data_IF_416815225532
#
_entry.id   IF_416815225532
#
_cell.length_a   1.000
_cell.length_b   1.000
_cell.length_c   1.000
_cell.angle_alpha   90.00
_cell.angle_beta   90.00
_cell.angle_gamma   90.00
#
_symmetry.space_group_name_H-M   'P 1'
#
loop_
_entity.id
_entity.type
_entity.pdbx_description
1 polymer ?
#
# COMPACT_ATOMS: atom_id res chain seq x y z
N UNK A 1 6.32 -21.44 -42.49
CA UNK A 1 6.03 -20.44 -42.53
C UNK A 1 5.32 -19.48 -40.83
N UNK A 2 6.93 -19.01 -40.82
CA UNK A 2 6.68 -18.08 -39.26
C UNK A 2 4.32 -17.09 -39.42
N UNK A 3 3.61 -17.25 -38.11
CA UNK A 3 2.82 -16.87 -38.14
C UNK A 3 2.95 -15.58 -37.66
N UNK A 4 3.18 -14.63 -38.08
CA UNK A 4 3.44 -12.83 -37.61
C UNK A 4 1.95 -13.33 -36.88
N UNK A 5 2.02 -13.09 -35.22
CA UNK A 5 1.27 -12.53 -34.28
C UNK A 5 1.59 -11.35 -34.13
N UNK A 6 0.54 -10.30 -34.77
CA UNK A 6 0.83 -8.58 -34.90
C UNK A 6 0.12 -8.79 -33.25
N UNK A 7 1.25 -8.15 -32.34
CA UNK A 7 0.69 -7.80 -30.77
C UNK A 7 -0.50 -7.37 -30.92
N UNK A 8 -1.49 -7.87 -30.13
CA UNK A 8 -2.96 -7.69 -29.77
C UNK A 8 -2.87 -6.75 -28.83
N UNK A 9 -4.25 -5.44 -29.03
CA UNK A 9 -4.10 -4.62 -27.87
C UNK A 9 -4.58 -5.22 -27.04
N UNK A 10 -3.96 -4.96 -26.05
CA UNK A 10 -4.46 -5.20 -24.44
C UNK A 10 -4.97 -3.68 -24.03
N UNK A 11 -6.44 -3.65 -23.48
CA UNK A 11 -7.21 -2.09 -23.34
C UNK A 11 -6.83 -2.36 -21.43
N UNK A 12 -6.47 -3.23 -20.94
CA UNK A 12 -6.31 -3.36 -19.25
C UNK A 12 -4.31 -3.12 -19.13
N UNK A 13 -3.96 -3.03 -20.31
CA UNK A 13 -2.47 -2.80 -19.83
C UNK A 13 -2.44 -2.07 -21.29
N UNK A 14 -2.48 -1.03 -21.84
CA UNK A 14 -2.08 -0.51 -23.54
C UNK A 14 -0.56 -0.34 -23.04
N UNK A 15 -0.19 0.11 -22.54
CA UNK A 15 1.29 -0.04 -22.16
C UNK A 15 2.16 -0.67 -22.25
N UNK A 16 1.92 -1.80 -21.74
CA UNK A 16 2.90 -2.85 -21.20
C UNK A 16 3.52 -2.77 -19.92
N UNK A 17 2.53 -1.96 -19.41
CA UNK A 17 3.45 -1.57 -18.24
C UNK A 17 3.80 -2.75 -17.43
N UNK A 18 2.89 -3.77 -16.84
CA UNK A 18 3.55 -5.50 -16.17
C UNK A 18 4.28 -6.20 -16.81
N UNK A 19 4.93 -5.09 -18.41
CA UNK A 19 6.29 -6.23 -19.21
C UNK A 19 7.52 -5.89 -18.57
N UNK A 20 7.47 -4.53 -18.29
CA UNK A 20 8.73 -3.88 -17.42
C UNK A 20 8.61 -3.79 -16.18
N UNK A 21 7.62 -4.75 -15.20
CA UNK A 21 7.59 -5.05 -14.18
C UNK A 21 8.74 -6.00 -13.54
N UNK A 22 9.80 -6.10 -12.08
CA UNK A 22 10.54 -7.29 -11.91
C UNK A 22 9.49 -8.14 -11.33
N UNK A 23 10.26 -9.65 -11.28
CA UNK A 23 8.88 -10.48 -10.86
C UNK A 23 8.60 -10.52 -9.81
N UNK A 24 9.45 -10.02 -8.32
CA UNK A 24 9.17 -9.50 -7.43
C UNK A 24 7.68 -8.50 -7.42
N UNK A 25 7.94 -7.04 -8.27
CA UNK A 25 6.93 -6.29 -8.42
C UNK A 25 5.78 -6.77 -8.41
N UNK A 26 5.77 -8.12 -9.61
CA UNK A 26 4.45 -8.58 -10.13
C UNK A 26 3.90 -9.54 -9.18
N UNK A 27 4.83 -10.05 -8.24
CA UNK A 27 4.12 -10.85 -7.49
C UNK A 27 3.59 -9.98 -6.07
N UNK A 28 4.48 -9.00 -5.70
CA UNK A 28 3.94 -7.86 -4.72
C UNK A 28 2.24 -7.83 -5.17
N UNK A 29 2.49 -6.82 -6.50
CA UNK A 29 1.15 -6.70 -7.10
C UNK A 29 0.35 -7.32 -7.37
N UNK A 30 0.22 -8.52 -7.65
CA UNK A 30 -0.37 -9.51 -7.79
C UNK A 30 -1.54 -10.30 -6.22
N UNK A 31 -0.79 -10.35 -4.98
CA UNK A 31 -1.01 -10.38 -3.92
C UNK A 31 -1.99 -9.39 -3.25
N UNK A 32 -1.28 -8.23 -3.36
CA UNK A 32 -2.27 -6.83 -2.71
C UNK A 32 -3.56 -6.77 -3.53
N UNK A 33 -3.60 -6.45 -4.96
CA UNK A 33 -4.94 -7.29 -5.47
C UNK A 33 -5.65 -8.08 -5.25
N UNK A 34 -5.00 -9.44 -5.20
CA UNK A 34 -6.16 -10.79 -4.63
C UNK A 34 -6.48 -10.15 -3.17
N UNK A 35 -5.64 -9.42 -2.24
CA UNK A 35 -6.24 -9.22 -0.73
C UNK A 35 -7.22 -8.16 -1.14
N UNK A 36 -7.23 -6.99 -1.62
CA UNK A 36 -8.39 -6.13 -1.89
C UNK A 36 -9.43 -6.28 -2.23
N UNK A 37 -9.44 -7.42 -3.29
CA UNK A 37 -10.41 -7.69 -3.90
C UNK A 37 -11.11 -8.94 -3.27
N UNK A 38 -10.53 -9.54 -2.08
CA UNK A 38 -11.41 -10.53 -1.39
C UNK A 38 -11.81 -9.64 -0.13
N UNK A 39 -11.08 -8.89 0.42
CA UNK A 39 -11.28 -8.84 1.74
C UNK A 39 -11.71 -7.53 2.30
N UNK A 40 -11.41 -6.20 1.13
CA UNK A 40 -12.01 -4.94 1.03
C UNK A 40 -13.08 -4.94 0.24
N UNK A 41 -13.38 -5.47 -1.12
CA UNK A 41 -14.43 -4.70 -2.19
C UNK A 41 -15.88 -5.51 -1.61
N UNK A 42 -15.55 -6.40 -1.18
CA UNK A 42 -16.91 -7.19 -0.92
C UNK A 42 -17.85 -6.10 0.06
N UNK A 43 -17.55 -5.60 1.19
CA UNK A 43 -17.72 -4.88 2.08
C UNK A 43 -17.82 -3.16 1.72
N UNK A 44 -16.97 -3.35 1.03
CA UNK A 44 -16.99 -1.46 0.79
C UNK A 44 -18.15 -0.69 0.62
N UNK A 45 -18.85 -1.01 -0.23
CA UNK A 45 -20.26 0.00 -0.78
C UNK A 45 -21.27 0.20 0.48
N UNK A 46 -21.17 -0.99 1.21
CA UNK A 46 -22.22 -0.93 2.35
C UNK A 46 -21.19 0.32 3.55
N UNK A 47 -19.48 -0.01 3.92
CA UNK A 47 -19.42 0.58 4.72
C UNK A 47 -18.79 2.16 4.11
N UNK A 48 -19.21 2.56 2.98
CA UNK A 48 -19.19 3.63 2.62
C UNK A 48 -20.44 4.32 2.92
N UNK A 49 -21.69 3.81 2.94
CA UNK A 49 -22.93 4.43 3.10
C UNK A 49 -23.32 4.50 4.81
N UNK A 50 -22.66 3.79 5.51
CA UNK A 50 -22.74 4.14 6.49
C UNK A 50 -21.66 4.36 7.33
N UNK A 51 -20.92 5.34 6.64
CA UNK A 51 -19.63 5.87 7.19
C UNK A 51 -18.48 5.46 8.10
N UNK A 52 -18.60 4.13 7.71
CA UNK A 52 -17.53 3.51 8.57
C UNK A 52 -16.48 3.06 8.08
N UNK A 53 -15.69 2.79 8.92
CA UNK A 53 -14.02 2.72 8.46
C UNK A 53 -13.64 0.98 9.30
N UNK A 54 -13.38 -0.25 8.58
CA UNK A 54 -12.78 -0.91 9.47
C UNK A 54 -11.65 -1.20 9.74
N UNK A 55 -10.84 -0.90 11.00
CA UNK A 55 -9.84 -0.55 11.56
C UNK A 55 -9.02 -2.36 11.44
N UNK A 56 -9.64 -3.63 11.23
CA UNK A 56 -9.12 -4.01 10.85
C UNK A 56 -8.53 -4.18 9.70
N UNK A 57 -8.80 -4.00 8.83
CA UNK A 57 -7.82 -3.86 7.12
C UNK A 57 -6.39 -3.47 7.08
N UNK A 58 -6.20 -2.44 8.44
CA UNK A 58 -5.19 -1.78 8.97
C UNK A 58 -4.10 -3.25 9.33
N UNK A 59 -4.85 -3.75 10.42
CA UNK A 59 -4.16 -4.79 10.90
C UNK A 59 -3.50 -5.83 9.58
N UNK A 60 -4.55 -6.34 8.76
CA UNK A 60 -4.41 -7.24 7.43
C UNK A 60 -3.44 -6.47 6.73
N UNK A 61 -3.67 -5.70 6.03
CA UNK A 61 -2.11 -4.97 5.84
C UNK A 61 -0.93 -4.70 6.40
N UNK A 62 -0.96 -4.95 7.71
CA UNK A 62 0.44 -5.36 8.44
C UNK A 62 0.51 -6.17 8.24
N UNK A 63 -0.12 -7.65 8.52
CA UNK A 63 -0.20 -9.15 7.95
C UNK A 63 0.46 -9.27 6.74
N UNK A 64 -0.10 -8.32 5.88
CA UNK A 64 0.35 -8.67 4.69
C UNK A 64 2.06 -7.96 3.95
N UNK A 65 2.49 -7.56 5.01
CA UNK A 65 3.91 -6.55 4.86
C UNK A 65 3.41 -5.58 4.05
N UNK A 66 2.44 -4.66 3.64
CA UNK A 66 1.98 -3.49 2.87
C UNK A 66 1.90 -2.46 3.52
N UNK A 67 2.48 -2.24 5.03
CA UNK A 67 2.75 -1.14 5.67
C UNK A 67 4.14 -0.80 6.04
N UNK A 68 4.48 0.46 5.24
CA UNK A 68 5.93 1.07 5.31
C UNK A 68 6.98 -0.12 4.40
N UNK A 69 6.21 -0.13 3.34
CA UNK A 69 6.73 -1.19 2.32
C UNK A 69 7.81 -0.62 1.58
N UNK A 70 8.94 0.46 2.07
CA UNK A 70 9.99 1.41 1.80
C UNK A 70 10.97 1.20 2.53
N UNK A 71 10.72 1.21 3.62
CA UNK A 71 11.23 0.91 4.89
C UNK A 71 12.25 0.11 5.19
N UNK A 72 13.60 0.00 5.33
CA UNK A 72 14.49 -1.40 5.58
C UNK A 72 14.47 -1.42 7.01
N UNK A 73 14.27 -2.86 7.58
CA UNK A 73 14.00 -3.13 8.83
C UNK A 73 12.85 -2.95 9.37
N UNK A 74 13.17 -3.03 10.99
CA UNK A 74 11.88 -3.00 11.75
C UNK A 74 10.55 -4.08 11.72
N UNK A 75 10.58 -4.68 10.90
CA UNK A 75 9.55 -5.65 10.21
C UNK A 75 8.71 -5.10 8.80
N UNK A 76 8.97 -4.55 8.26
CA UNK A 76 9.21 -3.73 6.98
C UNK A 76 9.83 -4.62 6.11
N UNK A 77 8.93 -4.33 5.04
CA UNK A 77 9.44 -5.22 3.57
C UNK A 77 10.71 -4.95 3.14
N UNK A 78 10.85 -3.75 3.27
CA UNK A 78 12.28 -3.01 2.11
C UNK A 78 11.95 -2.83 1.09
N UNK A 79 10.78 -3.04 -0.08
CA UNK A 79 10.33 -3.44 -1.74
C UNK A 79 11.35 -1.62 -1.72
N UNK A 80 10.88 -1.88 -3.53
CA UNK A 80 11.13 -0.92 -4.40
C UNK A 80 9.89 0.74 -3.98
N UNK A 81 10.13 1.64 -4.47
CA UNK A 81 9.26 2.91 -4.40
C UNK A 81 7.78 2.48 -5.73
N UNK A 82 8.78 1.99 -6.85
CA UNK A 82 7.52 1.19 -7.63
C UNK A 82 6.98 0.22 -7.04
N UNK A 83 6.98 -0.72 -6.06
CA UNK A 83 6.53 -1.98 -5.63
C UNK A 83 5.11 -1.29 -4.56
N UNK A 84 5.76 -0.17 -3.66
CA UNK A 84 5.14 0.32 -3.67
C UNK A 84 3.67 1.99 -3.97
N UNK A 85 4.52 2.08 -4.95
CA UNK A 85 3.10 2.67 -5.92
C UNK A 85 2.02 1.76 -6.44
N UNK A 86 2.92 0.63 -7.18
CA UNK A 86 1.66 -0.62 -7.45
C UNK A 86 0.86 -1.01 -6.56
N UNK A 87 1.06 -1.07 -5.15
CA UNK A 87 0.71 -1.52 -4.10
C UNK A 87 -0.64 -0.45 -3.78
N UNK A 88 -0.20 0.89 -3.60
CA UNK A 88 -1.38 1.88 -3.59
C UNK A 88 -2.43 1.67 -4.87
N UNK A 89 -1.83 1.51 -5.88
CA UNK A 89 -3.32 1.42 -7.25
C UNK A 89 -3.98 0.39 -6.87
N UNK A 90 -3.68 -0.96 -6.42
CA UNK A 90 -4.56 -1.49 -5.82
C UNK A 90 -5.51 -1.32 -5.03
N UNK A 91 -5.31 -0.82 -3.99
CA UNK A 91 -5.80 -0.58 -3.13
C UNK A 91 -6.98 0.49 -3.20
N UNK A 92 -6.23 1.65 -4.52
CA UNK A 92 -7.37 2.79 -4.96
C UNK A 92 -8.31 2.34 -5.55
N UNK A 93 -7.86 1.27 -6.20
CA UNK A 93 -8.79 0.71 -7.81
C UNK A 93 -10.31 0.06 -6.56
N UNK A 94 -9.91 -0.48 -5.10
CA UNK A 94 -11.28 -0.55 -4.09
C UNK A 94 -12.03 0.66 -3.56
N UNK A 95 -10.82 1.65 -2.70
CA UNK A 95 -11.49 2.46 -2.12
C UNK A 95 -10.19 3.61 -2.09
N UNK A 96 -10.41 4.89 -2.42
CA UNK A 96 -9.57 5.59 -2.27
C UNK A 96 -9.25 6.17 -0.26
N UNK A 97 -10.48 6.02 0.26
CA UNK A 97 -10.14 6.07 1.96
C UNK A 97 -9.03 4.97 2.23
N UNK A 98 -9.22 4.02 2.18
CA UNK A 98 -8.43 2.93 2.27
C UNK A 98 -6.82 3.17 1.68
N UNK A 99 -6.62 3.57 0.70
CA UNK A 99 -5.28 3.87 0.25
C UNK A 99 -4.89 5.43 1.03
N UNK A 100 -5.70 5.87 1.51
CA UNK A 100 -5.41 7.37 2.12
C UNK A 100 -4.71 6.63 3.38
N UNK A 101 -5.33 5.83 4.15
CA UNK A 101 -5.11 5.31 5.64
C UNK A 101 -3.74 4.66 5.18
N UNK A 102 -3.61 4.28 4.18
CA UNK A 102 -2.24 3.52 4.09
C UNK A 102 -0.95 4.00 3.63
N UNK A 103 -1.45 5.39 3.14
CA UNK A 103 -0.69 6.43 2.31
C UNK A 103 -0.17 7.17 3.95
N UNK A 104 -0.58 7.40 4.40
CA UNK A 104 -0.99 8.22 5.70
C UNK A 104 -0.11 7.48 6.58
N UNK A 105 0.08 6.23 6.74
CA UNK A 105 0.71 5.24 7.92
C UNK A 105 1.75 5.32 7.14
N UNK A 106 2.27 4.86 6.18
CA UNK A 106 3.45 4.25 5.63
C UNK A 106 4.18 5.68 5.20
N UNK A 107 3.79 7.03 4.70
CA UNK A 107 4.72 7.92 4.09
C UNK A 107 4.44 8.96 5.25
N UNK A 108 3.59 9.03 5.75
CA UNK A 108 3.48 10.46 6.43
C UNK A 108 3.69 10.36 8.08
N UNK A 109 3.82 9.40 8.30
CA UNK A 109 4.10 8.42 9.89
C UNK A 109 5.62 8.07 9.89
N UNK A 110 5.56 6.59 9.59
CA UNK A 110 6.23 5.78 9.36
C UNK A 110 8.05 6.28 8.91
N UNK A 111 7.79 6.75 7.32
CA UNK A 111 8.76 7.25 6.68
C UNK A 111 9.28 8.47 7.56
N UNK A 112 8.68 9.81 7.79
CA UNK A 112 9.71 10.62 9.33
C UNK A 112 10.36 9.72 9.87
N UNK A 113 9.43 8.95 10.77
CA UNK A 113 10.17 8.01 12.25
C UNK A 113 11.64 7.53 11.56
N UNK A 114 11.73 7.06 10.67
CA UNK A 114 12.63 6.20 10.09
C UNK A 114 13.84 7.20 9.43
N UNK A 115 13.59 8.06 8.94
CA UNK A 115 14.26 9.02 8.10
C UNK A 115 14.85 10.26 9.15
N UNK A 116 14.11 10.52 10.11
CA UNK A 116 14.68 11.13 11.14
C UNK A 116 14.67 11.34 13.03
N UNK A 117 13.73 10.34 12.99
CA UNK A 117 13.73 9.28 14.03
C UNK A 117 15.11 9.28 14.68
N UNK A 118 15.59 9.05 16.51
CA UNK A 118 16.49 8.30 17.13
C UNK A 118 16.53 7.11 16.77
N UNK A 119 17.31 5.86 16.97
CA UNK A 119 17.18 4.57 17.00
C UNK A 119 16.08 4.04 17.96
N UNK A 120 15.88 4.69 19.16
CA UNK A 120 14.93 4.50 20.11
C UNK A 120 13.87 4.64 19.47
N UNK A 121 13.54 5.31 18.99
CA UNK A 121 12.07 6.29 18.06
C UNK A 121 12.05 4.90 17.27
N UNK A 122 12.51 4.84 16.02
CA UNK A 122 12.24 3.49 15.44
C UNK A 122 12.25 2.33 15.95
N UNK A 123 13.19 1.60 16.86
CA UNK A 123 12.83 0.40 17.49
C UNK A 123 11.20 0.07 18.34
N UNK A 124 11.04 1.56 18.71
CA UNK A 124 9.66 1.89 19.96
C UNK A 124 8.29 1.47 19.16
N UNK A 125 8.42 2.23 17.98
CA UNK A 125 7.43 2.94 16.90
C UNK A 125 7.18 1.85 15.54
N UNK A 126 7.63 1.90 15.07
CA UNK A 126 7.84 1.11 13.43
C UNK A 126 7.82 -0.43 13.75
N UNK A 127 8.13 -1.47 14.22
CA UNK A 127 7.31 -2.54 14.36
C UNK A 127 5.78 -2.59 14.63
N UNK A 128 5.33 -1.76 15.13
CA UNK A 128 4.02 -1.59 15.80
C UNK A 128 3.39 -1.26 14.88
N UNK A 129 3.61 0.18 13.50
CA UNK A 129 3.12 0.47 13.08
C UNK A 129 3.03 -0.25 11.41
N UNK A 130 4.21 -0.49 12.00
CA UNK A 130 4.34 -2.27 10.52
C UNK A 130 3.45 -3.12 10.27
N UNK A 131 2.99 -3.72 11.51
CA UNK A 131 1.88 -4.56 11.79
C UNK A 131 0.65 -3.92 12.02
N UNK A 132 0.44 -2.61 11.98
CA UNK A 132 -0.98 -2.01 12.04
C UNK A 132 -1.39 -2.43 13.54
N UNK A 133 -0.98 -2.50 14.70
CA UNK A 133 -1.13 -2.39 15.53
C UNK A 133 -1.22 -0.95 16.40
N UNK A 134 -0.35 -0.32 15.98
CA UNK A 134 -0.76 1.11 16.15
C UNK A 134 -0.86 2.00 14.62
N UNK A 135 -2.01 2.85 14.59
CA UNK A 135 -2.41 3.78 13.37
C UNK A 135 -1.97 4.90 14.31
N UNK A 136 -1.21 5.42 13.16
CA UNK A 136 -0.80 6.82 13.07
C UNK A 136 -0.93 7.75 12.72
N UNK A 137 -1.05 8.84 12.59
CA UNK A 137 -2.02 10.15 11.70
C UNK A 137 -0.63 11.55 12.00
N UNK A 138 -0.86 12.53 11.05
CA UNK A 138 0.28 13.29 10.88
C UNK A 138 -0.80 15.00 10.83
N UNK A 139 -0.74 15.35 11.91
CA UNK A 139 -1.54 16.84 12.28
C UNK A 139 -0.43 17.46 12.02
N UNK A 140 -1.12 18.11 10.95
CA UNK A 140 -0.35 19.40 10.16
C UNK A 140 -1.15 20.67 10.58
N UNK A 141 -0.55 21.86 11.13
CA UNK A 141 -0.90 22.95 11.24
C UNK A 141 -0.09 23.94 10.45
N UNK A 142 -1.01 25.03 9.43
CA UNK A 142 -0.04 25.69 8.34
C UNK A 142 -0.29 27.33 9.13
N UNK A 143 0.43 28.46 9.13
CA UNK A 143 0.51 29.93 9.55
C UNK A 143 -0.68 30.49 9.55
N UNK A 144 -1.28 30.39 8.04
CA UNK A 144 -2.22 31.19 7.43
C UNK A 144 -4.18 30.44 7.27
N UNK A 145 -4.02 29.05 7.70
CA UNK A 145 -5.23 28.27 7.51
C UNK A 145 -5.74 28.29 8.93
#
# INVERSE_FOLDING_TARGET
>A
MATSTSPRFDWEDPFLLRDQLTEEERMVTDSARQFFQKELMPGIIEANRNENFDRNIMRQMGEMGLLGVTIEGYGCAGLSSVAYGLIAKEVEAVDSGYRSAMSVQSSLVMHPIWAYGTEEQRERYLPKLATGEYVGCFGLTEPDS
#
